data_IF_502680488583
#
_entry.id   IF_502680488583
#
_cell.length_a   1.000
_cell.length_b   1.000
_cell.length_c   1.000
_cell.angle_alpha   90.00
_cell.angle_beta   90.00
_cell.angle_gamma   90.00
#
_symmetry.space_group_name_H-M   'P 1'
#
loop_
_entity.id
_entity.type
_entity.pdbx_description
1 polymer ?
#
# COMPACT_ATOMS: atom_id res chain seq x y z
N UNK A 1 26.32 -4.95 57.09
CA UNK A 1 26.01 -5.71 55.73
C UNK A 1 25.93 -4.79 54.47
N UNK A 2 26.84 -5.15 53.43
CA UNK A 2 27.03 -4.42 52.77
C UNK A 2 25.29 -4.22 51.45
N UNK A 3 25.08 -2.69 51.40
CA UNK A 3 24.08 -2.09 50.98
C UNK A 3 23.71 -2.89 49.86
N UNK A 4 24.91 -2.91 48.94
CA UNK A 4 25.30 -3.28 47.56
C UNK A 4 24.41 -4.97 47.53
N UNK A 5 24.90 -5.56 48.57
CA UNK A 5 24.52 -7.18 48.48
C UNK A 5 22.28 -7.15 49.22
N UNK A 6 22.44 -6.33 49.69
CA UNK A 6 20.83 -6.46 50.05
C UNK A 6 20.20 -5.90 48.94
N UNK A 7 20.43 -4.85 48.09
CA UNK A 7 19.77 -4.84 46.56
C UNK A 7 19.48 -5.28 46.35
N UNK A 8 20.82 -6.61 45.64
CA UNK A 8 20.92 -7.63 45.00
C UNK A 8 20.28 -8.68 44.91
N UNK A 9 19.59 -9.23 46.84
CA UNK A 9 18.80 -9.96 47.07
C UNK A 9 17.65 -9.68 47.30
N UNK A 10 17.66 -8.80 47.17
CA UNK A 10 15.90 -8.14 46.74
C UNK A 10 15.75 -8.11 45.08
N UNK A 11 16.89 -7.56 44.36
CA UNK A 11 16.30 -7.77 43.16
C UNK A 11 15.82 -9.34 42.42
N UNK A 12 17.03 -10.45 43.38
CA UNK A 12 16.84 -11.90 42.64
C UNK A 12 15.44 -12.44 43.36
N UNK A 13 14.64 -11.66 44.57
CA UNK A 13 13.91 -12.27 45.35
C UNK A 13 12.96 -12.04 44.15
N UNK A 14 12.61 -10.41 43.87
CA UNK A 14 11.28 -10.32 42.62
C UNK A 14 11.53 -10.92 41.15
N UNK A 15 12.64 -10.96 40.67
CA UNK A 15 13.08 -11.60 39.72
C UNK A 15 12.46 -13.41 39.87
N UNK A 16 12.51 -14.08 40.64
CA UNK A 16 12.40 -15.33 41.21
C UNK A 16 10.69 -15.17 41.21
N UNK A 17 10.13 -14.40 41.96
CA UNK A 17 8.67 -13.90 42.19
C UNK A 17 8.31 -14.17 40.81
N UNK A 18 8.88 -13.17 39.56
CA UNK A 18 7.91 -12.55 38.21
C UNK A 18 8.28 -14.38 37.35
N UNK A 19 9.40 -14.66 38.05
CA UNK A 19 9.37 -16.02 36.73
C UNK A 19 8.26 -17.04 37.43
N UNK A 20 8.07 -16.94 38.97
CA UNK A 20 7.37 -18.45 39.34
C UNK A 20 6.06 -17.97 38.44
N UNK A 21 5.23 -16.76 38.89
CA UNK A 21 4.28 -15.86 38.40
C UNK A 21 3.76 -16.15 36.81
N UNK A 22 4.94 -15.74 36.50
CA UNK A 22 4.68 -16.36 34.91
C UNK A 22 4.88 -17.64 34.31
N UNK A 23 5.48 -18.27 34.79
CA UNK A 23 5.00 -19.70 35.07
C UNK A 23 3.54 -20.15 35.00
N UNK A 24 3.12 -19.74 35.82
CA UNK A 24 1.99 -20.32 36.71
C UNK A 24 0.72 -19.77 35.84
N UNK A 25 1.20 -18.63 35.39
CA UNK A 25 -0.16 -17.94 34.18
C UNK A 25 0.12 -18.51 32.89
N UNK A 26 1.48 -18.91 32.41
CA UNK A 26 1.44 -19.57 31.34
C UNK A 26 0.80 -20.06 30.90
N UNK A 27 -0.54 -19.78 29.75
CA UNK A 27 -1.83 -20.61 29.17
C UNK A 27 -0.76 -21.75 28.48
N UNK A 28 -1.21 -23.11 28.85
CA UNK A 28 -0.86 -24.15 27.83
C UNK A 28 -1.49 -24.59 26.58
N UNK A 29 -0.33 -24.51 26.17
CA UNK A 29 -1.55 -25.19 24.13
C UNK A 29 -1.82 -26.15 24.77
N UNK A 30 -3.22 -26.49 24.16
CA UNK A 30 -3.49 -27.67 24.75
C UNK A 30 -3.23 -28.19 23.09
N UNK A 31 -2.24 -29.05 23.02
CA UNK A 31 -1.67 -30.39 21.54
C UNK A 31 -2.90 -31.31 21.58
N UNK A 32 -3.61 -31.45 20.36
CA UNK A 32 -4.62 -32.42 20.37
C UNK A 32 -4.06 -33.74 20.31
N UNK A 33 -3.64 -34.64 20.76
CA UNK A 33 -3.02 -36.30 20.65
C UNK A 33 -2.95 -36.82 19.33
N UNK A 34 -4.01 -36.70 18.70
CA UNK A 34 -4.01 -37.29 17.74
C UNK A 34 -5.23 -36.29 16.52
N UNK A 35 -4.75 -35.98 15.58
CA UNK A 35 -5.50 -34.78 14.93
C UNK A 35 -6.06 -36.40 13.85
N UNK A 36 -7.98 -35.85 14.26
CA UNK A 36 -8.74 -37.19 13.16
C UNK A 36 -8.93 -36.90 11.70
N UNK A 37 -8.03 -35.77 11.32
CA UNK A 37 -7.69 -35.95 9.53
C UNK A 37 -6.40 -36.09 9.11
N UNK A 38 -5.86 -36.54 8.39
CA UNK A 38 -4.42 -36.58 8.28
C UNK A 38 -4.71 -35.99 6.84
N UNK A 39 -3.36 -34.73 6.58
CA UNK A 39 -3.66 -34.25 5.36
C UNK A 39 -3.45 -35.11 4.38
N UNK A 40 -4.49 -35.22 2.95
CA UNK A 40 -4.46 -36.58 2.03
C UNK A 40 -5.28 -37.10 1.81
N UNK A 41 -5.93 -37.49 3.63
CA UNK A 41 -7.07 -38.55 3.56
C UNK A 41 -8.48 -37.77 2.58
N UNK A 42 -9.53 -38.14 1.31
CA UNK A 42 -10.64 -38.32 1.16
C UNK A 42 -11.73 -38.48 2.46
N UNK A 43 -12.26 -37.59 2.36
CA UNK A 43 -13.63 -37.77 3.78
C UNK A 43 -14.52 -38.76 2.47
N UNK A 44 -14.64 -39.98 3.22
CA UNK A 44 -15.41 -41.06 2.57
C UNK A 44 -16.69 -40.63 3.10
N UNK A 45 -18.22 -39.67 2.31
CA UNK A 45 -19.33 -39.61 3.36
C UNK A 45 -19.92 -40.62 2.93
N UNK A 46 -20.30 -41.39 3.88
CA UNK A 46 -21.18 -42.54 3.61
C UNK A 46 -22.49 -41.84 3.51
N UNK A 47 -23.37 -41.96 2.69
CA UNK A 47 -24.75 -41.57 2.97
C UNK A 47 -25.66 -42.73 2.92
N UNK A 48 -26.28 -42.95 4.05
CA UNK A 48 -26.90 -44.07 3.92
C UNK A 48 -28.42 -43.62 4.04
N UNK A 49 -28.86 -44.59 2.52
CA UNK A 49 -29.53 -43.98 1.55
C UNK A 49 -31.30 -44.37 2.38
N UNK A 50 -31.16 -44.59 3.48
CA UNK A 50 -32.78 -45.41 4.32
C UNK A 50 -32.58 -44.42 5.98
N UNK A 51 -32.81 -43.21 5.93
CA UNK A 51 -33.24 -42.67 7.22
C UNK A 51 -34.57 -41.65 7.19
N UNK A 52 -36.13 -41.86 7.65
CA UNK A 52 -37.17 -40.99 7.62
C UNK A 52 -36.45 -39.48 7.94
N UNK A 53 -36.73 -38.79 7.21
CA UNK A 53 -37.00 -37.19 7.65
C UNK A 53 -38.10 -36.81 8.83
N UNK A 54 -37.24 -36.76 9.73
CA UNK A 54 -37.51 -36.14 11.01
C UNK A 54 -37.49 -34.79 10.59
N UNK A 55 -37.94 -33.69 11.32
CA UNK A 55 -37.55 -32.33 11.10
C UNK A 55 -36.61 -31.76 12.41
N UNK A 56 -35.26 -31.96 11.94
CA UNK A 56 -34.52 -31.76 13.18
C UNK A 56 -34.57 -29.94 13.30
N UNK A 57 -34.65 -29.51 14.55
CA UNK A 57 -34.45 -28.61 14.57
C UNK A 57 -33.19 -27.53 14.55
N UNK A 58 -33.54 -26.07 13.81
CA UNK A 58 -32.70 -25.61 12.96
C UNK A 58 -31.34 -25.82 13.94
N UNK A 59 -30.49 -26.09 13.28
CA UNK A 59 -28.74 -25.96 13.44
C UNK A 59 -28.34 -25.28 12.62
N UNK A 60 -27.84 -23.95 13.48
CA UNK A 60 -27.41 -22.98 12.58
C UNK A 60 -26.08 -23.23 11.80
N UNK A 61 -25.69 -24.25 11.53
CA UNK A 61 -23.83 -24.76 11.50
C UNK A 61 -24.49 -26.02 10.11
N UNK A 62 -25.89 -25.65 9.62
CA UNK A 62 -26.12 -26.62 8.40
C UNK A 62 -26.47 -25.53 6.91
N UNK A 63 -25.66 -26.19 5.96
CA UNK A 63 -25.92 -25.25 4.98
C UNK A 63 -26.77 -25.54 4.10
N UNK A 64 -27.54 -24.37 4.29
CA UNK A 64 -28.76 -23.81 3.20
C UNK A 64 -28.80 -24.69 1.59
N UNK A 65 -28.95 -25.58 1.41
CA UNK A 65 -29.55 -26.22 0.27
C UNK A 65 -30.14 -25.54 -0.51
N UNK A 66 -31.26 -25.24 0.10
CA UNK A 66 -32.72 -24.26 -0.93
C UNK A 66 -32.65 -23.12 -1.37
N UNK A 67 -31.31 -22.26 -0.84
CA UNK A 67 -30.63 -21.10 -1.54
C UNK A 67 -29.76 -21.32 -2.75
N UNK A 68 -29.57 -22.87 -3.68
CA UNK A 68 -29.39 -23.11 -4.36
C UNK A 68 -30.16 -22.93 -5.13
N UNK A 69 -31.43 -23.64 -5.12
CA UNK A 69 -33.03 -23.90 -5.68
C UNK A 69 -33.55 -22.45 -6.02
N UNK A 70 -33.10 -21.33 -5.20
CA UNK A 70 -33.42 -20.13 -5.47
C UNK A 70 -32.98 -19.30 -7.07
N UNK A 71 -33.55 -19.35 -7.92
CA UNK A 71 -33.77 -18.85 -9.44
C UNK A 71 -32.94 -17.39 -8.93
N UNK A 72 -31.74 -16.87 -8.76
CA UNK A 72 -31.02 -15.48 -8.88
C UNK A 72 -32.04 -15.08 -10.12
N UNK A 73 -32.56 -13.89 -9.81
CA UNK A 73 -32.90 -12.98 -10.97
C UNK A 73 -31.71 -12.35 -11.49
N UNK A 74 -31.61 -12.54 -13.25
CA UNK A 74 -30.30 -12.11 -13.94
C UNK A 74 -30.22 -11.00 -13.78
N UNK A 75 -29.07 -10.35 -13.61
CA UNK A 75 -28.44 -9.53 -13.82
C UNK A 75 -29.10 -9.01 -14.87
N UNK A 76 -29.76 -7.34 -14.43
CA UNK A 76 -30.11 -6.51 -15.42
C UNK A 76 -28.99 -5.41 -16.08
N UNK A 77 -28.01 -5.55 -15.23
CA UNK A 77 -26.66 -4.48 -15.15
C UNK A 77 -25.66 -4.48 -16.34
N UNK A 78 -24.93 -3.57 -16.50
CA UNK A 78 -23.75 -3.47 -17.26
C UNK A 78 -23.24 -4.89 -17.73
N UNK A 79 -23.16 -5.26 -18.77
CA UNK A 79 -21.76 -6.34 -19.01
C UNK A 79 -20.82 -5.52 -19.75
N UNK A 80 -19.81 -5.67 -18.78
CA UNK A 80 -18.59 -4.69 -19.58
C UNK A 80 -17.65 -6.21 -19.60
N UNK A 81 -17.15 -6.28 -21.18
CA UNK A 81 -15.77 -7.58 -20.53
C UNK A 81 -14.86 -6.79 -20.25
N UNK A 82 -14.24 -6.64 -18.83
CA UNK A 82 -13.17 -6.14 -18.21
C UNK A 82 -12.07 -6.44 -18.34
N UNK A 83 -12.10 -8.08 -18.88
CA UNK A 83 -10.81 -8.49 -19.34
C UNK A 83 -10.29 -8.38 -21.24
N UNK A 84 -11.30 -7.50 -21.68
CA UNK A 84 -11.08 -7.07 -23.23
C UNK A 84 -9.90 -6.17 -22.66
N UNK A 85 -8.45 -6.38 -23.96
CA UNK A 85 -7.29 -5.66 -23.77
C UNK A 85 -7.97 -4.02 -23.72
N UNK A 86 -7.50 -3.37 -22.85
CA UNK A 86 -7.56 -1.63 -22.72
C UNK A 86 -6.87 -1.01 -24.09
N UNK A 87 -6.30 -1.49 -24.90
CA UNK A 87 -5.41 -0.91 -25.71
C UNK A 87 -5.60 -2.00 -26.98
N UNK A 88 -6.75 -1.42 -27.29
CA UNK A 88 -6.76 -2.29 -28.77
C UNK A 88 -6.52 -1.10 -29.78
N UNK A 89 -4.96 -1.19 -30.21
CA UNK A 89 -4.27 -0.58 -31.18
C UNK A 89 -5.62 -0.57 -32.32
N UNK A 90 -6.13 0.06 -32.79
CA UNK A 90 -7.03 0.73 -33.61
C UNK A 90 -6.04 0.27 -35.25
N UNK A 91 -5.92 -1.00 -36.15
CA UNK A 91 -4.88 -0.68 -36.92
C UNK A 91 -5.47 0.19 -38.36
N UNK A 92 -4.84 1.32 -38.39
CA UNK A 92 -5.81 2.54 -39.37
C UNK A 92 -6.01 1.63 -40.54
N UNK A 93 -7.22 2.00 -40.88
CA UNK A 93 -8.06 1.09 -42.20
C UNK A 93 -6.84 1.83 -43.64
N UNK A 94 -6.45 0.49 -43.99
CA UNK A 94 -5.74 0.60 -45.28
C UNK A 94 -5.79 1.85 -45.95
N UNK A 95 -5.52 2.66 -46.41
CA UNK A 95 -6.06 3.62 -47.30
C UNK A 95 -6.26 3.16 -48.71
N UNK A 96 -6.73 3.33 -49.28
CA UNK A 96 -6.34 2.46 -50.89
C UNK A 96 -6.03 4.03 -51.25
N UNK A 97 -4.69 3.92 -52.13
CA UNK A 97 -4.01 5.27 -52.63
C UNK A 97 -4.76 5.25 -54.17
N UNK A 98 -5.28 6.68 -54.56
CA UNK A 98 -5.62 6.31 -56.47
C UNK A 98 -4.12 6.58 -56.77
N UNK A 99 -4.47 6.45 -58.38
CA UNK A 99 -2.98 6.27 -59.22
C UNK A 99 -2.69 7.58 -59.79
N UNK A 100 -1.40 8.01 -59.56
CA UNK A 100 -0.76 9.31 -59.91
C UNK A 100 -1.04 9.84 -61.13
N UNK A 101 -0.97 11.44 -60.85
CA UNK A 101 -1.19 12.13 -62.04
C UNK A 101 -0.76 12.81 -63.63
N UNK A 102 -0.69 13.49 -64.27
CA UNK A 102 0.03 13.31 -65.55
C UNK A 102 0.94 14.92 -65.03
N UNK A 103 2.16 14.97 -65.71
CA UNK A 103 2.84 15.71 -65.33
C UNK A 103 2.39 17.42 -65.57
N UNK A 104 2.21 18.12 -64.33
CA UNK A 104 1.57 19.74 -64.97
C UNK A 104 2.83 21.03 -65.04
N UNK A 105 2.33 21.53 -65.74
CA UNK A 105 3.69 22.70 -66.22
C UNK A 105 3.75 23.77 -65.10
N UNK A 106 4.35 23.95 -64.50
CA UNK A 106 4.70 24.72 -63.13
C UNK A 106 4.19 26.26 -63.47
N UNK A 107 3.55 26.70 -62.25
CA UNK A 107 3.36 28.37 -62.34
C UNK A 107 4.19 29.13 -61.54
N UNK A 108 4.13 30.43 -61.66
CA UNK A 108 5.23 30.97 -60.89
C UNK A 108 5.55 30.58 -59.70
N UNK A 109 6.36 31.02 -59.01
CA UNK A 109 6.61 31.16 -57.46
C UNK A 109 6.52 32.19 -56.74
N UNK A 110 5.53 31.31 -55.72
CA UNK A 110 4.63 32.52 -54.76
C UNK A 110 5.10 32.82 -53.88
N UNK A 111 5.73 34.16 -53.27
CA UNK A 111 5.51 34.86 -51.76
C UNK A 111 6.12 34.47 -50.74
N UNK A 112 7.36 34.95 -50.17
CA UNK A 112 7.96 33.82 -49.19
C UNK A 112 6.77 33.98 -48.13
N UNK A 113 6.24 32.82 -47.68
CA UNK A 113 5.75 32.44 -46.17
C UNK A 113 6.45 33.08 -45.36
N UNK A 114 5.27 33.20 -44.23
CA UNK A 114 6.04 33.98 -43.00
C UNK A 114 6.45 32.37 -42.22
N UNK A 115 7.74 33.06 -41.80
CA UNK A 115 8.83 31.49 -41.13
C UNK A 115 8.09 31.00 -39.84
N UNK A 116 8.50 29.63 -39.99
CA UNK A 116 7.17 28.97 -39.10
C UNK A 116 8.20 29.26 -37.66
N UNK A 117 7.96 29.70 -36.33
CA UNK A 117 7.97 29.40 -35.78
C UNK A 117 9.18 28.19 -35.17
N UNK A 118 9.79 28.31 -34.82
CA UNK A 118 10.97 27.37 -34.25
C UNK A 118 9.62 26.43 -33.11
N UNK A 119 9.85 25.28 -33.15
CA UNK A 119 9.19 24.79 -32.19
C UNK A 119 10.02 24.86 -30.69
N UNK A 120 9.20 24.72 -29.07
CA UNK A 120 9.99 24.96 -28.20
C UNK A 120 10.46 23.78 -27.71
N UNK A 121 11.97 24.00 -27.27
CA UNK A 121 13.02 22.98 -27.37
C UNK A 121 12.48 21.83 -26.35
N UNK A 122 12.94 20.42 -26.04
CA UNK A 122 12.35 19.70 -25.23
C UNK A 122 12.26 19.73 -23.64
N UNK A 123 11.61 20.03 -23.08
CA UNK A 123 12.07 20.36 -21.51
C UNK A 123 13.16 19.58 -21.16
N UNK A 124 14.23 20.06 -20.49
CA UNK A 124 15.48 19.37 -20.37
C UNK A 124 15.05 18.66 -18.96
N UNK A 125 15.92 17.16 -19.07
CA UNK A 125 15.78 16.07 -18.07
C UNK A 125 15.58 16.56 -16.98
N UNK A 126 15.08 16.21 -16.00
CA UNK A 126 14.65 16.36 -14.51
C UNK A 126 16.02 15.94 -13.84
N UNK A 127 16.51 17.36 -12.97
CA UNK A 127 18.05 16.94 -12.44
C UNK A 127 17.52 16.61 -10.99
N UNK A 128 18.30 15.30 -10.39
CA UNK A 128 18.48 15.20 -9.51
C UNK A 128 17.58 14.84 -8.11
N UNK A 129 18.15 16.81 -7.97
CA UNK A 129 17.49 17.42 -6.61
C UNK A 129 16.14 17.88 -6.98
N UNK A 130 15.55 17.67 -8.06
CA UNK A 130 14.22 17.47 -8.59
C UNK A 130 13.83 16.18 -8.08
N UNK A 131 14.09 15.37 -8.64
CA UNK A 131 14.12 13.65 -8.06
C UNK A 131 13.36 13.88 -6.67
N UNK A 132 14.43 13.90 -6.11
CA UNK A 132 14.62 14.13 -4.73
C UNK A 132 13.90 14.70 -4.10
N UNK A 133 13.17 15.83 -4.26
CA UNK A 133 11.81 16.76 -4.02
C UNK A 133 10.37 16.40 -4.23
N UNK A 134 10.57 15.58 -5.70
CA UNK A 134 9.15 15.07 -5.46
C UNK A 134 9.20 13.82 -4.73
N UNK A 135 10.32 12.85 -4.56
CA UNK A 135 10.12 12.10 -3.63
C UNK A 135 9.66 11.87 -2.45
N UNK A 136 10.45 13.33 -2.14
CA UNK A 136 10.21 14.00 -0.42
C UNK A 136 8.86 14.53 -0.32
N UNK A 137 7.78 15.05 -1.37
CA UNK A 137 6.44 15.36 -1.38
C UNK A 137 5.51 14.31 -1.27
N UNK A 138 6.38 13.19 -1.59
CA UNK A 138 5.57 11.90 -1.27
C UNK A 138 5.21 11.60 0.23
N UNK A 139 5.96 11.73 1.32
CA UNK A 139 5.79 11.63 2.75
C UNK A 139 3.96 12.69 3.09
N UNK A 140 3.09 11.85 3.48
CA UNK A 140 1.95 12.45 4.09
C UNK A 140 1.91 12.36 5.30
N UNK A 141 2.14 13.34 6.22
CA UNK A 141 2.07 12.72 7.61
C UNK A 141 0.70 12.77 8.60
N UNK A 142 0.84 11.64 9.17
CA UNK A 142 -0.82 11.14 9.30
C UNK A 142 -0.72 10.93 10.87
N UNK A 143 0.25 11.78 11.81
CA UNK A 143 -0.09 12.07 13.14
C UNK A 143 0.89 12.07 14.23
N UNK A 144 0.90 12.15 15.25
CA UNK A 144 1.95 12.11 15.98
C UNK A 144 1.99 11.30 17.32
N UNK A 145 2.76 10.61 18.31
CA UNK A 145 2.49 10.24 19.22
C UNK A 145 3.76 11.09 20.38
N UNK A 146 3.20 11.22 21.65
CA UNK A 146 3.99 11.72 22.55
C UNK A 146 3.98 10.94 23.88
N UNK A 147 5.30 10.28 23.97
CA UNK A 147 5.31 9.49 25.00
C UNK A 147 6.63 9.66 25.50
N UNK A 148 6.88 9.47 27.62
CA UNK A 148 7.94 9.97 28.48
C UNK A 148 8.95 11.36 27.75
N UNK A 149 8.31 12.23 26.65
CA UNK A 149 8.90 13.00 26.25
C UNK A 149 9.53 13.35 25.39
N UNK A 150 9.23 11.84 24.37
CA UNK A 150 9.46 11.41 22.83
C UNK A 150 8.80 11.42 21.88
N UNK A 151 9.22 12.42 20.77
CA UNK A 151 7.80 12.05 20.12
C UNK A 151 8.38 11.43 18.58
N UNK A 152 7.27 10.74 18.19
CA UNK A 152 7.16 9.72 17.14
C UNK A 152 6.37 10.48 16.28
N UNK A 153 6.67 10.16 15.20
CA UNK A 153 6.05 11.09 13.74
C UNK A 153 5.76 9.66 13.05
N UNK A 154 4.34 9.68 12.69
CA UNK A 154 3.81 8.50 11.82
C UNK A 154 3.33 9.56 10.45
N UNK A 155 4.44 9.08 9.46
CA UNK A 155 4.19 9.50 7.64
C UNK A 155 3.64 8.26 7.38
N UNK A 156 3.25 8.33 6.10
CA UNK A 156 2.91 7.29 5.08
C UNK A 156 3.36 7.83 3.74
N UNK A 157 3.88 6.63 3.34
CA UNK A 157 4.73 6.87 2.04
C UNK A 157 4.05 5.41 0.98
N UNK A 158 3.60 5.63 -0.18
CA UNK A 158 2.94 4.28 -0.67
C UNK A 158 2.15 3.46 -0.35
N UNK A 159 1.16 3.81 0.64
CA UNK A 159 0.33 3.63 1.46
C UNK A 159 1.01 2.70 2.77
N UNK A 160 2.12 2.55 2.78
CA UNK A 160 3.51 2.01 3.75
C UNK A 160 3.04 3.77 5.23
N UNK A 161 3.03 2.79 6.02
CA UNK A 161 3.44 3.54 7.34
C UNK A 161 4.28 3.55 8.11
N UNK A 162 5.14 4.67 8.53
CA UNK A 162 6.72 4.92 8.31
C UNK A 162 6.77 5.96 10.11
N UNK A 163 7.04 4.85 11.39
CA UNK A 163 7.61 5.61 11.91
C UNK A 163 9.00 6.25 11.98
N UNK A 164 8.97 7.59 12.31
CA UNK A 164 9.86 8.44 12.37
C UNK A 164 10.24 9.40 13.01
N UNK A 165 11.71 8.99 13.86
CA UNK A 165 12.15 9.86 15.37
C UNK A 165 12.87 10.49 14.97
N UNK A 166 13.56 11.87 15.60
CA UNK A 166 14.79 12.43 16.17
C UNK A 166 16.04 11.47 14.99
N UNK A 167 16.71 11.42 14.19
CA UNK A 167 18.11 10.61 13.98
C UNK A 167 17.52 9.31 12.92
N UNK A 168 16.69 9.46 12.53
CA UNK A 168 15.76 8.02 12.06
C UNK A 168 15.99 8.27 10.55
N UNK A 169 16.31 7.28 10.12
CA UNK A 169 16.70 6.76 8.02
C UNK A 169 15.27 6.53 7.88
N UNK A 170 14.61 7.51 6.65
CA UNK A 170 13.08 7.02 6.22
C UNK A 170 13.61 6.34 4.89
N UNK A 171 13.74 4.98 4.92
CA UNK A 171 14.11 4.29 3.58
C UNK A 171 15.91 3.84 3.70
N UNK A 172 16.11 3.98 2.21
CA UNK A 172 17.68 4.15 2.40
C UNK A 172 17.83 5.69 1.54
N UNK A 173 17.22 6.66 1.76
CA UNK A 173 17.15 7.97 0.77
C UNK A 173 17.71 9.03 1.54
N UNK A 174 16.52 9.00 2.69
CA UNK A 174 16.50 10.39 3.36
C UNK A 174 16.80 9.72 4.97
N UNK A 175 16.98 11.46 5.61
CA UNK A 175 16.73 10.72 7.30
C UNK A 175 16.41 12.44 8.39
N UNK A 176 15.58 11.86 9.07
CA UNK A 176 15.00 13.05 10.13
C UNK A 176 16.24 13.76 10.50
N UNK A 177 16.61 15.03 10.76
CA UNK A 177 17.56 15.84 11.09
C UNK A 177 16.73 16.08 12.50
N UNK A 178 15.65 16.63 12.34
CA UNK A 178 15.23 17.63 13.34
C UNK A 178 13.55 17.32 13.72
N UNK A 179 13.28 17.53 14.33
CA UNK A 179 11.81 16.83 14.69
C UNK A 179 11.13 18.07 15.94
N UNK A 180 11.01 18.73 15.52
CA UNK A 180 10.07 19.77 16.48
C UNK A 180 8.93 20.23 16.87
N UNK A 181 7.71 20.57 17.77
CA UNK A 181 6.36 20.49 17.81
C UNK A 181 5.77 21.01 16.33
N UNK A 182 6.07 21.82 15.73
CA UNK A 182 5.23 22.24 14.57
C UNK A 182 6.19 21.83 13.05
N UNK A 183 6.45 21.29 13.45
CA UNK A 183 7.54 20.39 11.94
C UNK A 183 8.65 19.39 11.56
N UNK A 184 8.39 18.71 10.85
CA UNK A 184 9.47 17.54 10.78
C UNK A 184 10.73 18.41 9.86
N UNK A 185 11.90 18.14 9.91
CA UNK A 185 12.70 18.38 8.98
C UNK A 185 13.62 17.16 8.44
N UNK A 186 13.15 16.66 7.13
CA UNK A 186 14.06 15.79 6.30
C UNK A 186 14.95 16.48 5.49
N UNK A 187 16.32 15.38 5.30
CA UNK A 187 17.47 15.24 4.36
C UNK A 187 17.40 14.60 3.47
N UNK A 188 17.71 14.85 2.51
CA UNK A 188 18.69 13.89 1.64
C UNK A 188 19.68 13.48 1.68
N UNK A 189 20.20 12.31 1.48
CA UNK A 189 21.25 11.81 1.90
C UNK A 189 22.35 11.73 0.85
N UNK A 190 21.69 12.19 -0.35
CA UNK A 190 22.22 12.42 -1.74
C UNK A 190 22.78 13.33 -2.18
N UNK A 191 21.49 14.44 -1.90
CA UNK A 191 21.73 15.42 -2.43
C UNK A 191 21.82 16.76 -1.65
N UNK A 192 22.13 16.19 -0.20
CA UNK A 192 22.30 17.05 1.12
C UNK A 192 20.95 18.26 1.18
N UNK A 193 20.23 18.26 0.01
CA UNK A 193 18.55 19.05 0.13
C UNK A 193 17.78 18.92 1.62
N UNK A 194 17.20 20.03 2.29
CA UNK A 194 16.75 19.83 3.44
C UNK A 194 15.59 20.36 3.07
N UNK A 195 14.46 19.22 3.42
CA UNK A 195 12.93 19.69 3.29
C UNK A 195 12.28 19.70 4.60
N UNK A 196 11.44 21.06 4.88
CA UNK A 196 10.19 20.78 6.07
C UNK A 196 9.27 20.56 5.52
N UNK A 197 9.01 19.16 6.57
CA UNK A 197 7.07 19.03 6.32
C UNK A 197 6.75 19.27 7.66
N UNK A 198 5.95 20.76 7.70
CA UNK A 198 4.91 20.54 8.84
C UNK A 198 3.94 19.76 9.07
N UNK A 199 4.14 19.50 10.80
CA UNK A 199 2.96 18.60 11.03
C UNK A 199 1.74 19.00 11.44
N UNK A 200 0.77 19.19 10.56
CA UNK A 200 -0.32 19.96 10.54
C UNK A 200 -1.24 18.80 10.35
N UNK A 201 -2.19 18.64 11.13
CA UNK A 201 -2.95 17.32 10.61
C UNK A 201 -3.96 17.82 9.53
N UNK A 202 -4.25 17.54 8.73
CA UNK A 202 -5.05 17.13 7.60
C UNK A 202 -5.05 17.76 6.44
N UNK A 203 -3.48 18.33 5.63
CA UNK A 203 -3.36 18.62 4.44
C UNK A 203 -2.39 18.25 3.69
N UNK A 204 -2.83 17.40 2.58
CA UNK A 204 -1.28 17.00 1.39
C UNK A 204 -0.93 18.62 0.66
N UNK A 205 0.36 18.42 1.23
CA UNK A 205 1.29 19.80 0.52
C UNK A 205 1.13 19.35 -0.86
N UNK A 206 -0.17 20.11 -1.66
CA UNK A 206 -0.60 20.59 -2.98
C UNK A 206 0.39 21.78 -3.11
N UNK A 207 0.99 22.21 -4.11
CA UNK A 207 1.89 23.16 -4.19
C UNK A 207 0.71 24.81 -5.05
N UNK A 208 1.01 25.38 -4.18
CA UNK A 208 0.65 27.01 -4.39
C UNK A 208 1.04 27.36 -5.41
N UNK A 209 0.84 26.99 -6.60
CA UNK A 209 1.23 28.04 -8.21
C UNK A 209 0.57 29.17 -8.00
N UNK A 210 1.51 30.17 -7.72
CA UNK A 210 1.05 32.05 -7.71
C UNK A 210 1.02 32.25 -9.18
#
# INVERSE_FOLDING_TARGET
MNRQKLVLSLLLLVLAGSVGYSFLRSPRQQEVAALKNRPGMVASVSRNKKAPVQPAAVDNKSVHLAQLDQAQPGFTGFKRNIFSPIFKEEAPPALKLPPPPPPVKLPPLPPPMPQAQPAPPPPPPPTQAQVDESEMAKFVFLGYLKKNGEKTVFLSRNNEIILAKKGTKLGSRFQVTDLTDDALTIKSLTTDQQMVIPLVENRSLARRTK
#
